data_IF_383913587048
#
_entry.id   IF_383913587048
#
_cell.length_a   1.000
_cell.length_b   1.000
_cell.length_c   1.000
_cell.angle_alpha   90.00
_cell.angle_beta   90.00
_cell.angle_gamma   90.00
#
_symmetry.space_group_name_H-M   'P 1'
#
loop_
_entity.id
_entity.type
_entity.pdbx_description
1 polymer ?
#
# COMPACT_ATOMS: atom_id res chain seq x y z
N UNK A 1 24.75 21.87 5.50
CA UNK A 1 24.90 21.12 6.50
C UNK A 1 23.74 20.39 7.46
N UNK A 2 22.87 21.05 7.54
CA UNK A 2 21.43 20.82 8.34
C UNK A 2 20.95 19.44 6.71
N UNK A 3 20.67 19.75 5.54
CA UNK A 3 20.41 19.01 4.33
C UNK A 3 21.49 17.54 4.91
N UNK A 4 22.43 17.45 4.92
CA UNK A 4 23.94 16.71 4.69
C UNK A 4 23.55 15.95 6.07
N UNK A 5 22.94 16.26 7.38
CA UNK A 5 22.60 15.50 8.53
C UNK A 5 21.67 15.02 8.21
N UNK A 6 20.33 15.09 7.49
CA UNK A 6 19.04 14.68 7.39
C UNK A 6 19.33 13.50 6.36
N UNK A 7 20.53 13.72 5.23
CA UNK A 7 20.99 12.54 4.42
C UNK A 7 21.53 11.05 5.35
N UNK A 8 22.31 11.29 6.61
CA UNK A 8 23.04 10.72 7.40
C UNK A 8 22.07 10.04 8.18
N UNK A 9 21.17 10.62 8.40
CA UNK A 9 20.35 10.16 9.29
C UNK A 9 19.20 8.70 8.86
N UNK A 10 18.99 9.22 7.54
CA UNK A 10 17.92 8.04 6.89
C UNK A 10 18.78 6.86 6.29
N UNK A 11 20.45 7.18 5.97
CA UNK A 11 20.99 6.10 5.20
C UNK A 11 21.82 5.71 6.42
N UNK A 12 21.91 5.64 7.22
CA UNK A 12 22.66 5.09 8.63
C UNK A 12 21.60 3.55 8.76
N UNK A 13 21.19 2.87 8.22
CA UNK A 13 20.21 1.28 8.46
C UNK A 13 21.59 0.71 7.79
N UNK A 14 22.87 0.94 7.18
CA UNK A 14 23.21 -0.32 6.08
C UNK A 14 24.65 0.15 6.52
N UNK A 15 24.69 -0.11 7.96
CA UNK A 15 25.92 -0.80 8.67
C UNK A 15 25.99 -1.36 9.72
N UNK A 16 25.44 -2.57 10.41
CA UNK A 16 25.15 -3.30 11.84
C UNK A 16 26.34 -4.74 11.37
N UNK A 17 27.46 -4.41 12.32
CA UNK A 17 28.42 -5.65 12.67
C UNK A 17 27.12 -6.75 12.85
N UNK A 18 27.97 -8.17 12.93
CA UNK A 18 27.28 -9.21 13.54
C UNK A 18 28.17 -9.11 14.78
N UNK A 19 27.33 -9.36 15.53
CA UNK A 19 27.17 -9.11 17.09
C UNK A 19 26.21 -10.56 17.27
N UNK A 20 27.18 -12.11 17.53
CA UNK A 20 25.81 -13.31 17.50
C UNK A 20 25.49 -13.31 18.94
N UNK A 21 24.37 -13.32 18.95
CA UNK A 21 23.62 -13.75 20.18
C UNK A 21 22.52 -14.53 19.90
N UNK A 22 22.31 -16.12 20.44
CA UNK A 22 22.26 -16.93 20.76
C UNK A 22 20.01 -17.07 20.26
N UNK A 23 19.77 -18.24 19.97
CA UNK A 23 18.87 -18.41 19.49
C UNK A 23 17.53 -18.27 20.29
N UNK A 24 16.77 -16.97 20.04
CA UNK A 24 15.86 -16.49 20.73
C UNK A 24 14.63 -16.97 19.61
N UNK A 25 13.17 -18.04 19.96
CA UNK A 25 12.60 -18.95 19.84
C UNK A 25 11.93 -17.79 18.78
N UNK A 26 11.38 -18.42 17.37
CA UNK A 26 11.17 -17.92 16.46
C UNK A 26 9.38 -17.23 16.66
N UNK A 27 9.55 -15.88 16.68
CA UNK A 27 7.99 -14.76 16.61
C UNK A 27 7.07 -15.82 15.71
N UNK A 28 6.00 -15.89 16.28
CA UNK A 28 5.15 -16.90 14.86
C UNK A 28 5.02 -16.11 14.23
N UNK A 29 5.47 -16.24 13.04
CA UNK A 29 4.33 -15.44 11.35
C UNK A 29 3.18 -15.76 12.22
N UNK A 30 2.16 -14.79 11.53
CA UNK A 30 0.96 -14.99 11.37
C UNK A 30 0.77 -15.93 10.19
N UNK A 31 0.56 -17.23 10.22
CA UNK A 31 0.72 -17.56 9.14
C UNK A 31 -0.38 -17.63 8.42
N UNK A 32 0.48 -17.61 6.83
CA UNK A 32 -0.40 -17.37 5.71
C UNK A 32 -0.54 -18.58 5.23
N UNK A 33 -1.68 -18.82 5.73
CA UNK A 33 -2.52 -20.25 5.58
C UNK A 33 -3.03 -20.31 4.01
N UNK A 34 -2.44 -20.52 3.17
CA UNK A 34 -2.58 -21.05 1.72
C UNK A 34 -3.38 -22.56 1.85
N UNK A 35 -4.27 -22.14 2.80
CA UNK A 35 -4.93 -23.20 2.94
C UNK A 35 -6.46 -22.99 1.81
N UNK A 36 -6.50 -23.85 1.15
CA UNK A 36 -8.03 -24.33 0.56
C UNK A 36 -8.32 -22.78 -0.39
N UNK A 37 -8.26 -22.38 -1.20
CA UNK A 37 -8.70 -21.73 -1.76
C UNK A 37 -9.84 -22.63 -3.00
N UNK A 38 -10.61 -23.04 -2.07
CA UNK A 38 -11.77 -23.88 -3.39
C UNK A 38 -11.69 -22.81 -4.71
N UNK A 39 -10.83 -23.11 -5.79
CA UNK A 39 -11.49 -22.20 -6.94
C UNK A 39 -12.47 -22.35 -7.64
N UNK A 40 -13.61 -21.42 -7.66
CA UNK A 40 -15.09 -21.72 -8.01
C UNK A 40 -14.66 -20.48 -9.07
N UNK A 41 -14.19 -21.48 -10.55
CA UNK A 41 -13.98 -20.37 -11.64
C UNK A 41 -15.19 -20.09 -11.64
N UNK A 42 -15.94 -18.92 -11.87
CA UNK A 42 -16.60 -18.68 -12.62
C UNK A 42 -16.31 -18.19 -14.08
N UNK A 43 -16.46 -18.59 -14.82
CA UNK A 43 -16.47 -18.73 -15.92
C UNK A 43 -17.32 -16.99 -16.35
N UNK A 44 -16.38 -16.57 -17.00
CA UNK A 44 -17.11 -14.85 -17.20
C UNK A 44 -18.50 -15.14 -18.00
N UNK A 45 -19.53 -14.42 -17.82
CA UNK A 45 -20.60 -14.47 -18.77
C UNK A 45 -20.66 -14.43 -20.25
N UNK A 46 -20.73 -14.84 -20.97
CA UNK A 46 -20.35 -14.87 -22.31
C UNK A 46 -19.50 -13.80 -22.88
N UNK A 47 -18.12 -13.99 -23.34
CA UNK A 47 -17.68 -12.37 -23.84
C UNK A 47 -18.04 -12.30 -24.89
N UNK A 48 -19.31 -10.93 -24.36
CA UNK A 48 -19.76 -9.99 -25.17
C UNK A 48 -18.03 -9.28 -26.01
N UNK A 49 -17.82 -9.43 -27.67
CA UNK A 49 -17.41 -8.89 -28.00
C UNK A 49 -16.95 -7.63 -27.40
N UNK A 50 -15.75 -7.50 -26.34
CA UNK A 50 -15.17 -6.34 -26.24
C UNK A 50 -13.70 -6.76 -25.53
N UNK A 51 -13.09 -6.05 -25.38
CA UNK A 51 -11.32 -5.99 -24.48
C UNK A 51 -11.66 -6.58 -23.00
N UNK A 52 -10.83 -7.82 -22.85
CA UNK A 52 -11.10 -8.21 -21.24
C UNK A 52 -10.62 -7.12 -20.34
N UNK A 53 -10.00 -5.87 -20.00
CA UNK A 53 -10.07 -5.18 -19.78
C UNK A 53 -11.51 -4.12 -19.39
N UNK A 54 -12.43 -4.34 -20.08
CA UNK A 54 -13.09 -3.16 -20.05
C UNK A 54 -14.42 -3.83 -18.67
N UNK A 55 -14.99 -4.92 -17.99
CA UNK A 55 -15.48 -5.48 -16.95
C UNK A 55 -14.97 -4.49 -15.77
N UNK A 56 -13.30 -4.65 -15.78
CA UNK A 56 -12.62 -4.88 -14.98
C UNK A 56 -12.73 -3.30 -14.85
N UNK A 57 -12.69 -2.13 -15.73
CA UNK A 57 -12.39 -0.89 -15.60
C UNK A 57 -13.87 -0.27 -15.02
N UNK A 58 -14.86 -1.48 -15.73
CA UNK A 58 -16.35 -0.69 -14.86
C UNK A 58 -16.07 -0.39 -13.37
N UNK A 59 -16.02 -2.10 -13.15
CA UNK A 59 -16.09 -2.68 -11.62
C UNK A 59 -14.95 -1.37 -10.55
N UNK A 60 -14.00 -0.91 -10.98
CA UNK A 60 -12.70 -0.77 -10.63
C UNK A 60 -13.36 1.05 -10.90
N UNK A 61 -13.95 1.40 -11.24
CA UNK A 61 -14.93 2.59 -11.67
C UNK A 61 -16.13 2.55 -10.90
N UNK A 62 -16.62 2.25 -10.60
CA UNK A 62 -18.02 1.51 -9.51
C UNK A 62 -17.30 1.20 -8.36
N UNK A 63 -16.69 0.67 -7.36
CA UNK A 63 -15.70 0.85 -6.30
C UNK A 63 -15.02 2.08 -5.82
N UNK A 64 -14.47 2.88 -6.92
CA UNK A 64 -13.88 4.31 -6.82
C UNK A 64 -15.24 5.18 -6.74
N UNK A 65 -16.37 5.02 -7.27
CA UNK A 65 -17.69 5.62 -6.74
C UNK A 65 -18.39 5.73 -5.61
N UNK A 66 -18.23 4.68 -5.46
CA UNK A 66 -18.71 3.88 -3.83
C UNK A 66 -18.07 4.78 -2.40
N UNK A 67 -16.56 4.26 -2.87
CA UNK A 67 -15.61 5.04 -2.41
C UNK A 67 -15.49 6.71 -1.71
N UNK A 68 -16.10 7.40 -2.88
CA UNK A 68 -16.63 8.93 -3.08
C UNK A 68 -17.65 9.42 -2.53
N UNK A 69 -18.31 8.41 -2.42
CA UNK A 69 -19.80 8.75 -2.13
C UNK A 69 -20.11 8.05 -0.66
N UNK A 70 -19.53 7.41 -0.15
CA UNK A 70 -19.99 6.79 0.91
C UNK A 70 -18.23 6.69 2.52
N UNK A 71 -17.45 7.24 1.56
CA UNK A 71 -16.36 6.97 3.01
C UNK A 71 -15.55 8.46 2.41
N UNK A 72 -15.85 9.18 4.04
CA UNK A 72 -14.95 10.75 4.43
C UNK A 72 -13.86 10.15 4.48
N UNK A 73 -13.97 9.40 5.49
CA UNK A 73 -12.73 9.22 6.54
C UNK A 73 -12.43 8.24 6.99
N UNK A 74 -11.26 7.22 7.34
CA UNK A 74 -10.55 6.48 7.76
C UNK A 74 -9.68 6.01 8.78
N UNK A 75 -9.89 5.02 9.38
CA UNK A 75 -8.37 4.78 10.02
C UNK A 75 -8.19 2.90 9.63
N UNK A 76 -6.92 2.63 9.53
CA UNK A 76 -6.33 1.62 9.11
C UNK A 76 -5.37 0.98 9.82
N UNK A 77 -4.76 -0.29 10.18
CA UNK A 77 -3.54 -0.79 10.09
C UNK A 77 -3.11 -1.17 8.36
N UNK A 78 -2.29 -1.03 8.02
CA UNK A 78 -1.60 -1.57 7.01
C UNK A 78 -0.33 -1.83 7.08
N UNK A 79 -0.09 -3.21 6.49
CA UNK A 79 0.76 -4.22 6.18
C UNK A 79 1.30 -4.32 5.13
N UNK A 80 2.44 -4.16 4.57
CA UNK A 80 2.93 -3.54 3.18
C UNK A 80 4.41 -4.34 3.03
N UNK A 81 4.66 -4.88 1.80
CA UNK A 81 5.63 -5.28 1.72
C UNK A 81 6.19 -4.37 -0.35
N UNK A 82 7.52 -4.58 0.00
CA UNK A 82 7.28 -3.80 -1.55
C UNK A 82 9.41 -4.17 -1.87
N UNK A 83 9.29 -4.29 -3.01
CA UNK A 83 10.67 -4.27 -3.55
C UNK A 83 10.88 -3.04 -3.96
N UNK A 84 12.37 -2.72 -3.55
CA UNK A 84 13.15 -1.67 -4.13
C UNK A 84 14.17 -1.75 -4.31
N UNK A 85 14.52 -1.48 -5.67
CA UNK A 85 15.05 -2.56 -6.53
C UNK A 85 15.46 -3.95 -6.46
N UNK A 86 16.30 -4.52 -6.62
CA UNK A 86 16.29 -5.72 -6.28
C UNK A 86 16.22 -6.62 -4.77
N UNK A 87 15.87 -5.85 -4.11
CA UNK A 87 15.46 -6.43 -2.50
C UNK A 87 14.26 -6.07 -2.24
N UNK A 88 13.34 -7.67 -1.82
CA UNK A 88 12.24 -7.33 -1.30
C UNK A 88 12.56 -7.13 -0.48
N UNK A 89 12.09 -5.79 0.34
CA UNK A 89 11.88 -5.55 2.04
C UNK A 89 11.44 -6.27 3.01
N UNK A 90 11.50 -6.32 4.19
CA UNK A 90 10.90 -6.77 5.39
C UNK A 90 9.22 -6.05 5.01
N UNK A 91 8.39 -7.04 5.93
CA UNK A 91 7.03 -6.35 6.16
C UNK A 91 6.94 -5.57 7.02
N UNK A 92 6.21 -4.26 6.53
CA UNK A 92 6.51 -2.90 7.52
C UNK A 92 4.86 -3.39 7.85
N UNK A 93 4.67 -2.57 9.40
CA UNK A 93 3.22 -2.15 9.36
C UNK A 93 2.95 -0.67 10.20
N UNK A 94 2.17 -0.31 9.63
CA UNK A 94 1.61 0.90 10.09
C UNK A 94 0.43 1.51 10.13
N UNK A 95 -0.10 2.39 11.77
CA UNK A 95 -1.13 2.52 11.67
C UNK A 95 -1.47 3.73 10.48
N UNK A 96 -2.84 4.11 10.42
CA UNK A 96 -3.16 5.20 9.07
C UNK A 96 -4.51 5.67 9.74
N UNK A 97 -4.38 7.30 9.48
CA UNK A 97 -5.68 7.99 9.27
C UNK A 97 -5.84 8.56 8.22
N UNK A 98 -6.90 8.36 7.35
CA UNK A 98 -7.22 9.00 5.93
C UNK A 98 -8.10 10.11 6.02
N UNK A 99 -8.39 11.31 6.13
CA UNK A 99 -9.89 12.30 5.21
C UNK A 99 -9.53 12.22 3.72
N UNK A 100 -10.52 12.71 3.16
CA UNK A 100 -10.25 12.15 1.37
C UNK A 100 -10.42 13.86 0.90
N UNK A 101 -10.98 14.65 1.51
CA UNK A 101 -11.25 15.84 1.32
C UNK A 101 -11.26 16.52 2.25
N UNK A 102 -10.08 18.35 2.60
CA UNK A 102 -8.78 17.87 1.87
C UNK A 102 -8.09 16.44 1.98
N UNK A 103 -7.44 15.84 0.99
CA UNK A 103 -6.54 14.65 1.08
C UNK A 103 -5.85 15.26 2.67
N UNK A 104 -5.88 14.15 3.92
CA UNK A 104 -4.81 14.56 5.13
C UNK A 104 -4.89 13.24 5.51
N UNK A 105 -3.18 12.67 5.27
CA UNK A 105 -3.06 11.79 6.01
C UNK A 105 -2.01 11.62 7.58
N UNK A 106 -2.34 10.55 8.08
CA UNK A 106 -1.40 10.39 9.39
C UNK A 106 -1.02 9.23 9.29
N UNK A 107 0.18 8.98 9.67
CA UNK A 107 0.50 7.92 9.77
C UNK A 107 1.67 7.43 10.87
N UNK A 108 1.49 6.52 11.16
CA UNK A 108 2.12 6.29 13.13
C UNK A 108 3.11 4.74 12.45
N UNK A 109 4.04 4.69 12.44
CA UNK A 109 5.05 3.12 12.08
C UNK A 109 5.00 2.34 13.32
N UNK A 110 4.03 1.21 13.08
CA UNK A 110 4.45 0.01 14.28
C UNK A 110 5.33 -0.86 14.04
N UNK A 111 5.76 -0.91 12.90
CA UNK A 111 7.24 -2.10 12.83
C UNK A 111 7.70 -2.19 11.25
N UNK A 112 8.56 -1.67 11.40
CA UNK A 112 9.93 -2.87 11.76
C UNK A 112 10.08 -2.01 13.16
N UNK A 113 10.93 -2.58 14.47
CA UNK A 113 11.01 -2.04 15.66
C UNK A 113 11.76 -0.92 15.63
N UNK A 114 12.97 -0.91 14.46
CA UNK A 114 13.99 0.37 14.30
C UNK A 114 12.96 1.73 13.84
N UNK A 115 11.97 1.38 13.54
CA UNK A 115 11.72 2.44 12.92
C UNK A 115 10.17 2.83 13.82
N UNK A 116 9.47 2.23 14.72
CA UNK A 116 8.97 2.32 15.32
C UNK A 116 8.57 3.53 16.45
N UNK A 117 7.27 4.00 15.99
CA UNK A 117 6.77 5.63 16.71
C UNK A 117 6.98 6.39 15.60
N UNK A 118 7.45 6.29 14.70
CA UNK A 118 8.27 7.13 13.66
C UNK A 118 6.77 8.31 12.92
N UNK A 119 6.31 9.04 12.71
CA UNK A 119 4.88 9.66 12.39
C UNK A 119 5.18 10.30 11.19
N UNK A 120 3.90 10.45 10.28
CA UNK A 120 4.28 11.42 8.93
C UNK A 120 2.91 12.76 9.15
N UNK A 121 2.81 13.46 8.80
CA UNK A 121 1.17 13.94 8.64
C UNK A 121 1.91 14.55 7.12
N UNK A 122 0.81 14.67 6.29
CA UNK A 122 0.41 15.30 4.90
C UNK A 122 -0.88 15.84 4.85
N UNK A 123 -1.22 17.02 4.64
CA UNK A 123 -2.68 17.31 4.87
C UNK A 123 -2.37 18.84 3.26
N UNK A 124 -3.16 18.06 2.37
CA UNK A 124 -3.64 18.85 1.32
C UNK A 124 -3.53 20.50 1.04
N UNK A 125 -3.25 21.48 0.45
CA UNK A 125 -2.68 22.75 0.91
C UNK A 125 -2.29 23.45 1.96
N UNK A 126 -1.76 22.68 2.80
CA UNK A 126 -0.89 23.21 3.64
C UNK A 126 0.57 22.77 3.81
N UNK A 127 1.43 23.37 4.63
CA UNK A 127 2.50 23.17 4.53
C UNK A 127 3.31 23.61 3.46
N UNK A 128 2.87 24.41 2.52
CA UNK A 128 3.41 24.00 0.82
C UNK A 128 3.72 22.91 0.26
N UNK A 129 2.46 22.37 0.93
CA UNK A 129 2.18 20.36 -0.31
C UNK A 129 3.49 19.62 0.66
N UNK A 130 4.20 20.05 1.64
CA UNK A 130 4.64 19.42 2.51
C UNK A 130 4.17 18.64 3.29
N UNK A 131 5.22 16.88 3.45
CA UNK A 131 4.67 16.55 4.52
C UNK A 131 5.74 16.05 5.36
N UNK A 132 4.75 16.68 6.87
CA UNK A 132 5.84 16.88 7.99
C UNK A 132 6.24 15.10 8.48
N UNK A 133 7.10 15.16 9.40
CA UNK A 133 7.97 13.84 9.68
C UNK A 133 8.49 14.05 10.87
N UNK A 134 8.67 13.33 11.74
CA UNK A 134 9.50 13.13 12.63
C UNK A 134 10.02 11.70 12.73
N UNK A 135 10.98 11.47 13.10
CA UNK A 135 11.65 10.20 13.53
C UNK A 135 11.80 9.88 15.22
N UNK A 136 11.91 8.84 15.91
CA UNK A 136 12.17 8.94 17.62
C UNK A 136 13.85 8.77 18.09
N UNK A 137 13.53 8.85 19.52
CA UNK A 137 14.57 8.92 19.87
C UNK A 137 15.50 9.94 19.93
N UNK A 138 16.71 9.61 20.21
CA UNK A 138 17.88 10.84 20.15
C UNK A 138 18.01 11.66 19.16
N UNK A 139 17.69 10.87 17.99
CA UNK A 139 17.92 11.50 16.40
C UNK A 139 16.79 12.40 16.39
N UNK A 140 15.45 12.26 16.41
CA UNK A 140 13.94 12.86 16.80
C UNK A 140 14.29 13.73 17.28
N UNK A 141 14.83 14.01 18.90
CA UNK A 141 14.59 15.08 19.44
C UNK A 141 15.58 16.37 19.08
N UNK A 142 17.02 16.12 18.26
CA UNK A 142 17.85 16.80 17.98
C UNK A 142 17.22 17.29 16.54
N UNK A 143 17.16 16.44 16.00
CA UNK A 143 16.48 17.28 14.21
C UNK A 143 15.23 17.48 14.40
N UNK A 144 14.34 17.34 15.43
CA UNK A 144 12.62 17.76 15.40
C UNK A 144 12.14 17.57 14.03
N UNK A 145 10.51 17.94 14.34
CA UNK A 145 9.60 17.60 12.82
C UNK A 145 10.60 18.68 11.94
N UNK A 146 10.44 17.52 10.43
CA UNK A 146 10.78 17.97 8.81
C UNK A 146 10.36 18.04 8.20
N UNK A 147 10.26 19.31 7.15
CA UNK A 147 9.18 19.87 6.41
C UNK A 147 9.75 18.83 4.67
N UNK A 148 9.03 17.67 4.62
CA UNK A 148 9.73 17.01 3.14
C UNK A 148 8.69 16.86 1.85
N UNK A 149 9.29 16.93 0.72
CA UNK A 149 8.32 17.04 -0.20
C UNK A 149 7.89 15.84 -0.61
N UNK A 150 6.50 15.23 -0.65
CA UNK A 150 6.38 14.13 -0.61
C UNK A 150 7.14 13.10 -1.91
N UNK A 151 7.03 13.42 -3.01
CA UNK A 151 7.87 13.16 -4.16
C UNK A 151 9.36 13.26 -3.93
N UNK A 152 10.17 13.95 -2.95
CA UNK A 152 11.12 14.11 -3.18
C UNK A 152 12.37 12.58 -2.45
N UNK A 153 13.38 12.50 -2.98
CA UNK A 153 14.10 11.32 -3.13
C UNK A 153 14.19 10.86 -1.61
N UNK A 154 14.32 11.91 -0.28
CA UNK A 154 14.46 11.57 1.03
C UNK A 154 13.02 11.09 1.57
N UNK A 155 11.58 11.58 0.89
CA UNK A 155 10.55 10.81 1.74
C UNK A 155 10.08 9.49 1.11
N UNK A 156 10.48 9.28 -0.45
CA UNK A 156 10.45 8.32 -1.34
C UNK A 156 11.88 7.37 -0.82
N UNK A 157 12.48 7.52 0.01
CA UNK A 157 13.70 7.03 0.22
C UNK A 157 12.80 5.40 0.90
N UNK A 158 13.03 3.98 -0.16
CA UNK A 158 12.51 3.07 0.70
C UNK A 158 11.23 2.85 0.58
N UNK A 159 10.48 3.47 -0.73
CA UNK A 159 8.79 3.64 -0.56
C UNK A 159 8.85 3.57 -2.56
N UNK A 160 7.85 2.61 -2.87
CA UNK A 160 7.32 2.82 -4.39
C UNK A 160 6.48 3.79 -4.46
N UNK A 161 5.62 4.44 -3.82
CA UNK A 161 4.86 5.42 -3.95
C UNK A 161 4.91 6.60 -2.55
N UNK A 162 4.79 7.71 -3.22
CA UNK A 162 4.36 8.55 -2.06
C UNK A 162 3.17 8.74 -1.05
N UNK A 163 3.61 9.28 -0.28
CA UNK A 163 2.63 9.10 0.91
C UNK A 163 1.04 9.67 0.25
N UNK A 164 0.86 10.44 -0.55
CA UNK A 164 -0.26 11.51 -1.23
C UNK A 164 -1.06 10.27 -2.22
N UNK A 165 -0.21 9.05 -2.45
CA UNK A 165 -0.83 8.01 -2.92
C UNK A 165 -1.54 6.65 -2.10
N UNK A 166 -0.80 6.90 -0.75
CA UNK A 166 -1.44 6.14 0.27
C UNK A 166 -3.32 6.13 0.57
N UNK A 167 -3.19 4.78 0.35
CA UNK A 167 -4.85 4.89 0.94
C UNK A 167 -5.87 3.98 -0.08
N UNK A 168 -7.32 3.46 0.45
CA UNK A 168 -7.84 2.22 -0.05
C UNK A 168 -8.81 3.18 -1.67
N UNK A 169 -8.28 4.02 -1.56
CA UNK A 169 -8.97 5.02 -2.77
C UNK A 169 -7.98 5.24 -4.20
N UNK A 170 -6.66 5.51 -3.63
CA UNK A 170 -5.78 5.29 -4.34
C UNK A 170 -5.58 3.46 -5.32
N UNK A 171 -5.79 2.81 -4.38
CA UNK A 171 -6.19 1.03 -4.97
C UNK A 171 -6.86 1.24 -6.24
N UNK A 172 -8.03 1.81 -6.08
CA UNK A 172 -8.71 1.87 -7.77
C UNK A 172 -8.47 2.62 -8.42
N UNK A 173 -7.99 3.81 -8.33
CA UNK A 173 -7.42 4.96 -9.30
C UNK A 173 -6.02 4.17 -10.27
N UNK A 174 -5.21 3.42 -8.87
CA UNK A 174 -4.27 2.52 -9.84
C UNK A 174 -4.79 1.66 -10.85
N UNK A 175 -5.62 1.12 -10.45
CA UNK A 175 -6.34 -0.42 -11.46
C UNK A 175 -6.70 0.43 -12.58
N UNK A 176 -7.54 1.27 -12.43
CA UNK A 176 -7.57 2.33 -13.59
C UNK A 176 -6.44 2.43 -14.28
N UNK A 177 -5.63 3.44 -13.84
CA UNK A 177 -4.76 3.86 -14.81
C UNK A 177 -4.42 3.02 -15.55
N UNK A 178 -4.01 1.85 -14.96
CA UNK A 178 -3.21 0.87 -15.49
C UNK A 178 -4.33 0.08 -16.39
N UNK A 179 -5.25 -0.30 -16.43
CA UNK A 179 -6.32 -0.80 -17.15
C UNK A 179 -6.68 0.05 -18.61
N UNK A 180 -6.24 1.92 -18.42
CA UNK A 180 -6.99 2.66 -19.45
C UNK A 180 -5.62 2.09 -20.14
N UNK A 181 -4.47 2.49 -19.55
CA UNK A 181 -3.00 1.96 -20.47
C UNK A 181 -3.15 0.66 -21.12
N UNK A 182 -3.75 -0.18 -20.54
CA UNK A 182 -3.30 -1.80 -21.39
C UNK A 182 -4.35 -2.01 -22.02
N UNK A 183 -6.10 -1.34 -22.20
CA UNK A 183 -6.55 -1.79 -22.63
C UNK A 183 -6.72 -1.56 -24.77
N UNK A 184 -5.35 -0.89 -24.76
CA UNK A 184 -4.75 -0.50 -26.11
C UNK A 184 -4.38 -2.06 -26.26
N UNK A 185 -3.89 -3.13 -25.53
CA UNK A 185 -3.18 -4.19 -25.89
C UNK A 185 -4.11 -5.43 -25.89
N UNK A 186 -4.33 -6.57 -26.44
CA UNK A 186 -5.71 -7.33 -26.20
C UNK A 186 -4.93 -8.72 -25.48
N UNK A 187 -3.92 -8.40 -24.99
CA UNK A 187 -3.07 -9.89 -24.84
C UNK A 187 -3.38 -9.59 -23.02
N UNK A 188 -4.01 -9.54 -22.76
CA UNK A 188 -4.23 -9.32 -20.94
C UNK A 188 -5.67 -10.83 -20.68
N UNK A 189 -5.08 -11.80 -19.65
CA UNK A 189 -6.42 -12.24 -19.08
C UNK A 189 -6.88 -11.77 -17.89
N UNK A 190 -7.89 -11.47 -17.67
CA UNK A 190 -8.99 -11.45 -16.77
C UNK A 190 -9.82 -12.25 -16.31
N UNK A 191 -9.81 -12.72 -14.64
CA UNK A 191 -10.87 -13.37 -13.66
C UNK A 191 -11.35 -12.52 -12.87
N UNK A 192 -12.49 -12.46 -12.41
CA UNK A 192 -13.27 -12.05 -11.04
C UNK A 192 -12.89 -13.33 -10.52
N UNK A 193 -12.64 -13.02 -9.10
CA UNK A 193 -12.58 -14.24 -7.99
C UNK A 193 -14.02 -13.98 -7.04
N UNK A 194 -14.21 -14.75 -6.43
CA UNK A 194 -15.48 -14.72 -5.54
C UNK A 194 -14.68 -16.47 -4.63
N UNK A 195 -15.54 -15.75 -3.05
CA UNK A 195 -15.52 -17.11 -2.02
C UNK A 195 -14.21 -16.88 -1.20
N UNK A 196 -13.31 -15.46 -1.28
CA UNK A 196 -12.08 -15.65 -0.98
C UNK A 196 -12.36 -14.95 0.37
N UNK A 197 -11.48 -15.64 1.37
CA UNK A 197 -11.57 -15.10 2.75
C UNK A 197 -9.95 -14.82 3.19
N UNK A 198 -10.18 -13.30 3.85
CA UNK A 198 -9.07 -12.77 3.82
C UNK A 198 -9.70 -12.55 5.65
N UNK A 199 -8.55 -12.55 6.73
CA UNK A 199 -8.35 -12.62 8.06
C UNK A 199 -9.51 -12.53 8.24
N UNK A 200 -10.37 -13.67 7.99
CA UNK A 200 -11.78 -14.31 8.61
C UNK A 200 -12.69 -13.58 7.98
N UNK A 201 -12.76 -12.44 6.79
CA UNK A 201 -13.44 -11.43 6.19
C UNK A 201 -13.91 -12.60 4.70
N UNK A 202 -14.93 -11.95 4.30
CA UNK A 202 -15.25 -13.02 2.87
C UNK A 202 -14.72 -11.76 1.56
N UNK A 203 -14.42 -12.04 0.81
CA UNK A 203 -14.08 -11.15 -0.27
C UNK A 203 -14.35 -11.64 -1.66
N UNK A 204 -14.05 -10.63 -2.56
CA UNK A 204 -14.68 -11.13 -3.89
C UNK A 204 -13.20 -10.03 -4.41
N UNK A 205 -12.70 -9.99 -5.95
CA UNK A 205 -11.82 -9.33 -6.20
C UNK A 205 -11.60 -9.98 -8.06
N UNK A 206 -10.53 -9.43 -7.93
CA UNK A 206 -9.98 -9.19 -9.37
C UNK A 206 -8.90 -9.63 -9.95
N UNK A 207 -8.40 -10.70 -10.87
CA UNK A 207 -6.42 -10.65 -10.71
C UNK A 207 -7.15 -10.70 -12.53
N UNK A 208 -5.51 -9.68 -12.72
CA UNK A 208 -5.00 -9.34 -14.13
C UNK A 208 -3.68 -10.15 -14.45
N UNK A 209 -3.81 -10.92 -15.32
CA UNK A 209 -2.41 -11.61 -16.16
C UNK A 209 -1.92 -11.03 -17.33
N UNK A 210 -0.86 -10.67 -17.18
CA UNK A 210 0.21 -10.47 -18.80
C UNK A 210 1.13 -11.83 -18.63
N UNK A 211 0.66 -12.59 -19.92
CA UNK A 211 1.35 -13.92 -19.55
C UNK A 211 2.85 -13.71 -20.46
N UNK A 212 2.97 -12.57 -21.07
CA UNK A 212 4.05 -12.50 -22.16
C UNK A 212 4.32 -10.91 -21.78
N UNK A 213 6.12 -11.09 -21.50
CA UNK A 213 6.52 -9.46 -21.00
C UNK A 213 6.36 -8.97 -22.23
N UNK A 214 6.08 -7.85 -22.05
CA UNK A 214 6.08 -6.45 -23.06
C UNK A 214 6.49 -4.98 -22.91
N UNK A 215 7.36 -4.33 -23.48
CA UNK A 215 7.65 -2.96 -22.76
C UNK A 215 6.49 -2.10 -22.45
N UNK A 216 5.55 -2.17 -22.69
CA UNK A 216 4.08 -1.50 -22.40
C UNK A 216 3.22 -1.81 -21.29
N UNK A 217 3.95 -3.19 -20.49
CA UNK A 217 3.38 -3.52 -19.83
C UNK A 217 3.92 -3.28 -18.09
N UNK A 218 3.58 -3.15 -17.34
CA UNK A 218 4.13 -2.92 -15.90
C UNK A 218 4.02 -4.02 -14.87
N UNK A 219 3.36 -4.94 -15.06
CA UNK A 219 3.05 -6.20 -14.47
C UNK A 219 3.19 -7.74 -14.95
N UNK A 220 3.23 -8.38 -14.38
CA UNK A 220 3.27 -9.55 -15.07
C UNK A 220 1.53 -10.42 -14.27
N UNK A 221 1.28 -10.15 -12.85
CA UNK A 221 0.22 -10.57 -12.26
C UNK A 221 -0.19 -9.51 -11.68
N UNK A 222 -1.89 -8.62 -10.78
CA UNK A 222 -2.13 -8.10 -10.50
C UNK A 222 -3.10 -8.35 -9.60
N UNK A 223 -3.67 -8.42 -8.34
CA UNK A 223 -5.09 -9.26 -7.77
C UNK A 223 -5.34 -7.45 -6.88
N UNK A 224 -6.80 -7.27 -6.96
CA UNK A 224 -6.95 -6.56 -6.14
C UNK A 224 -8.73 -7.27 -5.41
N UNK A 225 -8.36 -7.52 -3.86
CA UNK A 225 -9.37 -8.07 -3.24
C UNK A 225 -10.37 -6.87 -1.99
N UNK A 226 -11.89 -7.22 -2.55
CA UNK A 226 -12.58 -6.04 -2.07
C UNK A 226 -12.92 -6.99 -1.12
N UNK A 227 -13.90 -6.22 -0.11
CA UNK A 227 -14.36 -6.85 1.34
C UNK A 227 -15.69 -6.98 1.02
N UNK A 228 -16.51 -7.78 1.19
CA UNK A 228 -17.97 -7.83 0.57
C UNK A 228 -19.01 -6.71 2.04
N UNK A 229 -18.44 -7.32 3.31
CA UNK A 229 -19.25 -6.54 3.72
C UNK A 229 -18.93 -5.08 3.90
N UNK A 230 -17.73 -4.01 3.59
CA UNK A 230 -17.08 -2.86 3.79
C UNK A 230 -17.60 -2.40 2.45
N UNK A 231 -17.37 -3.28 1.39
CA UNK A 231 -17.30 -2.87 0.15
C UNK A 231 -16.18 -1.95 -0.05
N UNK A 232 -15.25 -2.70 0.32
CA UNK A 232 -13.86 -1.17 -0.02
C UNK A 232 -12.66 -2.51 -0.24
N UNK A 233 -11.71 -1.99 -0.95
CA UNK A 233 -10.60 -2.95 -1.34
C UNK A 233 -9.12 -2.66 -0.02
N UNK A 234 -9.38 -4.27 0.31
CA UNK A 234 -8.41 -4.35 1.38
C UNK A 234 -7.59 -4.93 0.73
N UNK A 235 -7.00 -5.73 0.12
CA UNK A 235 -5.47 -5.85 -0.65
C UNK A 235 -5.38 -5.84 -1.61
N UNK A 236 -3.98 -5.28 -2.18
CA UNK A 236 -3.33 -5.31 -3.50
C UNK A 236 -2.24 -5.86 -3.59
N UNK A 237 -2.19 -6.79 -4.74
CA UNK A 237 -1.02 -7.43 -4.60
C UNK A 237 -0.54 -6.87 -6.61
N UNK A 238 0.81 -6.65 -6.54
CA UNK A 238 1.58 -7.03 -8.01
C UNK A 238 2.82 -7.71 -7.75
N UNK A 239 2.57 -8.72 -9.30
CA UNK A 239 3.97 -9.22 -9.24
C UNK A 239 4.92 -9.11 -10.43
N UNK A 240 5.99 -8.70 -10.91
CA UNK A 240 6.35 -9.20 -11.88
C UNK A 240 7.23 -10.70 -12.88
N UNK A 241 7.62 -10.52 -13.60
CA UNK A 241 7.60 -11.38 -14.45
C UNK A 241 8.48 -12.57 -13.66
N UNK A 242 8.40 -14.13 -13.64
CA UNK A 242 9.48 -15.01 -13.19
C UNK A 242 10.92 -14.54 -13.31
N UNK A 243 12.07 -15.13 -12.83
CA UNK A 243 13.57 -14.51 -13.42
C UNK A 243 13.85 -15.51 -14.20
N UNK A 244 13.34 -17.15 -13.91
CA UNK A 244 13.44 -17.77 -14.71
C UNK A 244 12.26 -18.86 -15.40
N UNK A 245 12.15 -18.96 -16.77
CA UNK A 245 11.44 -20.10 -17.62
C UNK A 245 10.78 -20.69 -16.52
N UNK A 246 9.21 -20.73 -16.22
CA UNK A 246 8.54 -21.60 -15.54
C UNK A 246 8.92 -21.32 -13.84
N UNK A 247 9.32 -20.60 -13.48
CA UNK A 247 9.63 -20.45 -12.08
C UNK A 247 8.21 -19.45 -11.60
N UNK A 248 8.37 -18.77 -10.02
CA UNK A 248 7.02 -18.17 -9.43
C UNK A 248 7.21 -16.92 -9.93
N UNK A 249 6.31 -16.15 -10.14
CA UNK A 249 6.18 -14.81 -10.33
C UNK A 249 6.85 -14.03 -8.98
N UNK A 250 7.55 -13.05 -9.38
CA UNK A 250 8.07 -12.39 -8.47
C UNK A 250 7.68 -11.21 -7.77
N UNK A 251 7.16 -11.01 -6.38
CA UNK A 251 6.52 -9.67 -5.90
C UNK A 251 7.04 -8.44 -5.93
N UNK A 252 6.08 -7.61 -6.14
CA UNK A 252 6.82 -6.26 -6.32
C UNK A 252 6.28 -5.48 -5.27
N UNK A 253 4.98 -6.04 -5.05
CA UNK A 253 4.39 -5.15 -3.51
C UNK A 253 2.88 -5.24 -3.73
N UNK A 254 2.58 -5.77 -2.28
CA UNK A 254 1.02 -6.06 -1.62
C UNK A 254 1.28 -5.27 -0.32
N UNK A 255 -0.02 -4.72 -0.04
CA UNK A 255 -0.69 -4.08 0.78
C UNK A 255 -2.04 -4.70 1.63
N UNK A 256 -2.03 -4.93 2.64
CA UNK A 256 -3.14 -5.58 3.42
C UNK A 256 -3.99 -3.97 4.38
N UNK A 257 -4.72 -4.14 4.42
CA UNK A 257 -5.83 -3.07 4.97
C UNK A 257 -6.36 -3.96 5.93
N UNK A 258 -6.22 -3.74 7.46
CA UNK A 258 -6.56 -4.33 8.28
C UNK A 258 -7.32 -3.17 9.06
N UNK A 259 -8.52 -3.57 10.08
CA UNK A 259 -9.55 -3.13 11.01
C UNK A 259 -9.47 -2.11 10.88
N UNK A 260 -10.47 -1.68 9.57
CA UNK A 260 -11.04 -0.49 8.36
C UNK A 260 -12.31 -0.11 8.99
N UNK A 261 -11.79 0.80 10.44
CA UNK A 261 -12.89 1.79 10.36
C UNK A 261 -13.63 3.10 9.63
N UNK A 262 -14.50 2.81 9.13
CA UNK A 262 -15.29 4.49 7.69
C UNK A 262 -15.97 5.22 8.72
N UNK A 263 -15.57 6.82 8.25
CA UNK A 263 -16.64 7.51 8.76
C UNK A 263 -16.57 7.95 10.39
N UNK A 264 -14.96 7.93 10.68
CA UNK A 264 -14.90 8.16 11.88
C UNK A 264 -15.21 9.69 12.62
N UNK A 265 -15.25 10.91 11.33
CA UNK A 265 -15.34 11.99 11.83
C UNK A 265 -14.41 12.95 12.21
N UNK A 266 -13.06 12.32 11.84
CA UNK A 266 -11.70 13.22 11.20
C UNK A 266 -11.91 14.79 11.36
N UNK A 267 -11.56 15.55 11.89
CA UNK A 267 -11.21 16.75 12.08
C UNK A 267 -10.14 17.17 11.93
N UNK A 268 -9.67 18.54 11.35
CA UNK A 268 -8.02 19.41 11.20
C UNK A 268 -7.26 19.04 12.63
N UNK A 269 -7.76 18.76 13.76
CA UNK A 269 -7.11 18.33 14.87
C UNK A 269 -6.42 17.05 14.96
N UNK A 270 -6.95 16.24 14.25
CA UNK A 270 -6.43 14.66 14.00
C UNK A 270 -5.26 14.75 12.89
N UNK A 271 -4.93 15.58 12.59
CA UNK A 271 -3.89 15.52 11.44
C UNK A 271 -3.20 16.94 11.67
N UNK A 272 -3.34 17.65 12.78
CA UNK A 272 -2.15 18.87 13.42
C UNK A 272 -1.28 18.11 14.18
N UNK A 273 0.57 18.30 13.63
CA UNK A 273 1.59 17.91 14.24
C UNK A 273 1.10 17.95 15.73
N UNK A 274 0.08 19.15 16.43
CA UNK A 274 -0.16 20.07 17.54
C UNK A 274 -0.69 18.73 18.21
N UNK A 275 -1.34 17.87 17.97
CA UNK A 275 -2.21 16.70 18.75
C UNK A 275 -1.64 16.12 20.04
N UNK A 276 -1.79 16.44 21.11
CA UNK A 276 -0.99 15.79 22.32
C UNK A 276 -1.22 14.31 22.46
N UNK A 277 -1.68 13.82 21.02
CA UNK A 277 -1.54 12.09 21.22
C UNK A 277 -0.41 11.52 20.30
N UNK A 278 0.19 12.67 19.62
CA UNK A 278 1.61 12.53 18.58
C UNK A 278 2.68 12.71 19.29
N UNK A 279 3.54 12.22 18.55
CA UNK A 279 5.29 12.02 19.29
C UNK A 279 5.52 13.22 18.83
N UNK A 280 5.03 14.11 17.94
CA UNK A 280 5.48 15.50 16.92
C UNK A 280 6.10 16.70 18.56
N UNK A 281 7.80 16.95 18.02
CA UNK A 281 8.01 17.49 19.31
C UNK A 281 7.73 19.06 19.19
#
# INVERSE_FOLDING_TARGET
MAQDLVRILLATVLSCAVVAAGPLAPAQQPAASSSGVEQTTWTSPAVQSGHPWMPVLRWAQQEQAMIDGNVRDYSATIVSRERIGDKLEEYQSIFVKVRHRPLSIYVYVLTPESHKGEEAIYVEGRNDEKLLGHTTGIAGRVVGTVALDPQGSTAMNGHLHPITELGIRHLCQRLIALGNNDVQFAESQVRFLSGLKLNDRRCTGVEVIHPVPRTNFQFHRLRLFVDEQLKLPVRYEQYDWPRQPGGPPELVEEYNFMNVQINNGFTDADFDPRNPRYGFP
#
